data_IF_080578021296
#
_entry.id   IF_080578021296
#
_cell.length_a   1.000
_cell.length_b   1.000
_cell.length_c   1.000
_cell.angle_alpha   90.00
_cell.angle_beta   90.00
_cell.angle_gamma   90.00
#
_symmetry.space_group_name_H-M   'P 1'
#
loop_
_entity.id
_entity.type
_entity.pdbx_description
1 polymer ?
#
# COMPACT_ATOMS: atom_id res chain seq x y z
N UNK A 1 -37.79 94.30 27.47
CA UNK A 1 -38.00 95.39 26.91
C UNK A 1 -36.65 95.83 25.88
N UNK A 2 -37.14 95.76 24.44
CA UNK A 2 -35.91 95.33 23.82
C UNK A 2 -34.54 96.09 23.88
N UNK A 3 -33.65 95.48 23.54
CA UNK A 3 -32.58 95.96 22.18
C UNK A 3 -30.91 96.26 23.13
N UNK A 4 -30.08 95.52 21.89
CA UNK A 4 -28.56 95.95 22.08
C UNK A 4 -28.00 96.00 22.85
N UNK A 5 -26.71 95.16 22.85
CA UNK A 5 -25.21 95.58 23.48
C UNK A 5 -24.45 94.31 22.40
N UNK A 6 -23.78 94.44 21.25
CA UNK A 6 -22.54 93.67 20.63
C UNK A 6 -21.25 94.03 21.53
N UNK A 7 -20.99 93.17 22.23
CA UNK A 7 -19.81 92.72 22.08
C UNK A 7 -19.66 91.56 22.78
N UNK A 8 -18.33 90.66 21.86
CA UNK A 8 -17.17 90.01 22.46
C UNK A 8 -15.91 90.28 21.35
N UNK A 9 -14.79 90.76 21.50
CA UNK A 9 -13.99 90.38 20.88
C UNK A 9 -12.77 90.58 21.71
N UNK A 10 -12.54 89.31 22.85
CA UNK A 10 -10.88 89.83 23.82
C UNK A 10 -10.10 89.72 22.51
N UNK A 11 -8.72 90.69 22.68
CA UNK A 11 -7.36 90.23 22.21
C UNK A 11 -6.33 91.30 23.48
N UNK A 12 -6.15 89.80 24.26
CA UNK A 12 -4.95 90.02 25.42
C UNK A 12 -4.06 90.16 24.37
N UNK A 13 -2.59 91.16 24.66
CA UNK A 13 -1.48 91.25 24.64
C UNK A 13 -0.38 90.32 24.42
N UNK A 14 -0.03 90.88 23.29
CA UNK A 14 1.31 90.95 22.93
C UNK A 14 2.44 91.36 23.64
N UNK A 15 3.21 90.55 24.12
CA UNK A 15 4.62 91.01 24.05
C UNK A 15 5.75 90.54 24.06
N UNK A 16 6.21 90.61 22.51
CA UNK A 16 7.28 89.66 21.94
C UNK A 16 8.60 90.95 21.38
N UNK A 17 9.48 91.08 21.40
CA UNK A 17 10.21 91.86 20.28
C UNK A 17 10.24 91.53 19.11
N UNK A 18 10.52 92.78 18.01
CA UNK A 18 10.83 92.21 16.68
C UNK A 18 12.21 92.13 16.48
N UNK A 19 12.61 90.80 16.20
CA UNK A 19 13.69 90.08 15.49
C UNK A 19 13.99 90.02 14.14
N UNK A 20 14.39 90.98 13.74
CA UNK A 20 14.87 91.70 11.68
C UNK A 20 16.01 90.55 11.76
N UNK A 21 16.01 89.67 11.35
CA UNK A 21 17.74 88.89 11.03
C UNK A 21 18.30 89.72 10.10
N UNK A 22 19.58 90.52 10.29
CA UNK A 22 20.95 90.60 9.49
C UNK A 22 21.49 89.72 8.96
N UNK A 23 22.00 90.11 7.65
CA UNK A 23 22.61 88.84 6.52
C UNK A 23 24.03 88.53 6.57
N UNK A 24 23.73 87.65 7.48
CA UNK A 24 25.37 87.26 8.30
C UNK A 24 24.89 85.97 9.26
N UNK A 25 23.59 85.24 9.47
CA UNK A 25 23.13 83.89 9.47
C UNK A 25 23.46 82.97 8.72
N UNK A 26 24.07 82.70 7.81
CA UNK A 26 24.08 81.41 7.11
C UNK A 26 24.42 80.12 7.07
N UNK A 27 25.18 80.08 8.35
CA UNK A 27 25.62 78.37 9.22
C UNK A 27 25.65 77.75 9.80
N UNK A 28 24.63 78.21 10.76
CA UNK A 28 24.00 77.48 11.67
C UNK A 28 22.40 76.75 11.30
N UNK A 29 22.18 76.17 10.49
CA UNK A 29 20.72 75.65 10.20
C UNK A 29 21.35 74.13 8.93
N UNK A 30 22.40 73.51 9.50
CA UNK A 30 22.34 72.74 8.31
C UNK A 30 22.50 71.05 9.24
N UNK A 31 21.75 71.02 10.23
CA UNK A 31 21.83 69.88 11.42
C UNK A 31 20.62 69.26 11.83
N UNK A 32 19.89 69.93 11.50
CA UNK A 32 18.26 68.90 11.85
C UNK A 32 17.13 69.18 10.57
N UNK A 33 17.47 67.43 9.83
CA UNK A 33 16.72 66.94 9.16
C UNK A 33 16.97 65.89 8.24
N UNK A 34 17.75 65.26 8.65
CA UNK A 34 17.44 63.47 7.76
C UNK A 34 17.08 63.23 8.72
N UNK A 35 15.40 62.93 8.67
CA UNK A 35 15.00 61.18 9.51
C UNK A 35 15.75 60.37 8.44
N UNK A 36 16.38 59.58 8.87
CA UNK A 36 17.19 58.12 7.92
C UNK A 36 15.51 57.97 7.77
N UNK A 37 15.48 57.74 6.55
CA UNK A 37 14.26 57.17 5.46
C UNK A 37 14.93 55.45 6.36
N UNK A 38 14.13 54.42 7.15
CA UNK A 38 14.22 53.80 7.11
C UNK A 38 14.60 52.85 5.93
N UNK A 39 15.77 52.26 6.00
CA UNK A 39 16.37 51.33 4.92
C UNK A 39 15.29 50.21 4.85
N UNK A 40 14.55 50.61 3.82
CA UNK A 40 13.36 49.82 3.34
C UNK A 40 14.34 48.19 3.20
N UNK A 41 13.87 47.21 4.23
CA UNK A 41 15.32 46.08 4.08
C UNK A 41 14.92 45.83 3.03
N UNK A 42 15.30 45.94 1.73
CA UNK A 42 15.23 45.45 0.18
C UNK A 42 15.73 43.57 1.06
N UNK A 43 15.21 43.02 1.29
CA UNK A 43 15.19 41.95 1.31
C UNK A 43 15.02 41.46 0.20
N UNK A 44 16.42 40.96 -0.31
CA UNK A 44 16.93 40.66 -1.97
C UNK A 44 16.45 39.23 -1.57
N UNK A 45 15.07 38.72 -2.03
CA UNK A 45 14.39 37.50 -2.31
C UNK A 45 15.01 37.07 -3.50
N UNK A 46 15.93 36.28 -4.06
CA UNK A 46 16.42 35.83 -4.99
C UNK A 46 15.09 35.05 -5.59
N UNK A 47 15.48 35.77 -6.74
CA UNK A 47 13.88 34.86 -7.48
C UNK A 47 14.36 33.36 -8.09
N UNK A 48 13.13 32.91 -7.31
CA UNK A 48 13.45 31.45 -7.21
C UNK A 48 13.03 30.81 -8.43
N UNK A 49 14.15 30.35 -9.04
CA UNK A 49 15.17 29.51 -9.84
C UNK A 49 13.88 28.69 -10.89
N UNK A 50 12.36 28.72 -10.94
CA UNK A 50 11.41 27.88 -11.10
C UNK A 50 11.32 27.37 -12.33
N UNK A 51 11.44 25.65 -12.35
CA UNK A 51 12.06 25.32 -14.20
C UNK A 51 10.47 24.45 -13.85
N UNK A 52 10.10 24.41 -14.80
CA UNK A 52 9.08 23.22 -15.39
C UNK A 52 9.24 22.31 -16.31
N UNK A 53 8.97 21.42 -16.72
CA UNK A 53 8.82 20.30 -17.38
C UNK A 53 7.75 19.35 -17.84
N UNK A 54 7.55 19.10 -18.95
CA UNK A 54 5.97 18.24 -19.10
C UNK A 54 6.76 16.53 -19.36
N UNK A 55 6.20 15.46 -18.49
CA UNK A 55 6.90 14.82 -18.53
C UNK A 55 5.87 13.34 -18.90
N UNK A 56 6.11 11.81 -19.80
CA UNK A 56 5.20 11.43 -19.83
C UNK A 56 5.64 9.89 -19.60
N UNK A 57 5.72 8.86 -18.66
CA UNK A 57 6.07 7.74 -18.89
C UNK A 57 5.23 7.08 -18.27
N UNK A 58 5.24 5.27 -18.77
CA UNK A 58 4.56 3.75 -17.33
C UNK A 58 4.97 4.34 -15.99
N UNK A 59 4.01 3.71 -15.38
CA UNK A 59 3.83 3.71 -13.87
C UNK A 59 3.49 1.65 -13.75
N UNK A 60 4.12 1.86 -13.01
CA UNK A 60 3.94 -0.12 -12.30
C UNK A 60 2.60 0.07 -11.83
N UNK A 61 1.59 -0.82 -12.21
CA UNK A 61 0.58 -1.41 -11.16
C UNK A 61 0.81 -2.71 -10.25
N UNK A 62 0.15 -2.85 -9.40
CA UNK A 62 0.19 -4.43 -8.70
C UNK A 62 -0.12 -5.28 -9.64
N UNK A 63 -0.60 -5.09 -10.62
CA UNK A 63 -0.69 -6.40 -11.71
C UNK A 63 0.53 -5.95 -12.63
N UNK A 64 1.39 -7.58 -12.32
CA UNK A 64 2.19 -7.34 -13.18
C UNK A 64 2.26 -7.60 -14.84
N UNK A 65 3.03 -6.71 -15.20
CA UNK A 65 2.66 -6.51 -17.15
C UNK A 65 1.81 -5.70 -17.29
N UNK A 66 1.14 -5.12 -16.41
CA UNK A 66 -0.01 -3.86 -16.28
C UNK A 66 0.20 -2.74 -15.95
N UNK A 67 0.69 -1.58 -16.78
CA UNK A 67 0.89 -0.37 -16.40
C UNK A 67 -0.13 0.87 -16.70
N UNK A 68 0.12 1.78 -15.77
CA UNK A 68 -0.55 3.30 -15.73
C UNK A 68 0.28 4.14 -16.97
N UNK A 69 -0.54 5.17 -17.26
CA UNK A 69 0.47 5.94 -18.45
C UNK A 69 0.06 6.98 -17.82
N UNK A 70 1.09 7.74 -16.92
CA UNK A 70 1.27 9.40 -16.40
C UNK A 70 1.70 10.00 -17.09
N UNK A 71 1.36 11.62 -16.92
CA UNK A 71 1.30 12.63 -17.46
C UNK A 71 1.15 13.67 -16.81
N UNK A 72 2.56 14.63 -16.90
CA UNK A 72 2.42 15.37 -15.51
C UNK A 72 3.57 16.45 -15.56
N UNK A 73 3.41 17.64 -14.99
CA UNK A 73 4.62 18.63 -15.02
C UNK A 73 5.13 18.69 -13.94
N UNK A 74 6.44 18.16 -14.34
CA UNK A 74 7.67 19.01 -13.05
C UNK A 74 7.89 20.19 -12.62
N UNK A 75 7.60 20.56 -11.74
CA UNK A 75 7.98 21.68 -11.54
C UNK A 75 9.46 21.40 -10.47
N UNK A 76 10.54 22.48 -10.65
CA UNK A 76 11.57 21.90 -9.57
C UNK A 76 12.42 23.35 -9.49
N UNK A 77 12.80 23.68 -8.12
CA UNK A 77 13.73 24.69 -7.93
C UNK A 77 15.34 24.34 -7.04
N UNK A 78 15.91 25.31 -7.33
CA UNK A 78 17.88 25.73 -6.99
C UNK A 78 17.52 26.26 -5.69
N UNK A 79 18.05 25.38 -4.38
CA UNK A 79 18.13 26.58 -2.91
C UNK A 79 19.83 26.44 -3.12
N UNK A 80 20.09 27.55 -3.52
CA UNK A 80 21.17 28.52 -3.74
C UNK A 80 21.70 28.47 -3.05
N UNK A 81 20.69 29.08 -1.36
CA UNK A 81 21.58 29.34 -0.52
C UNK A 81 22.72 28.64 0.04
N UNK A 82 22.80 27.48 0.39
CA UNK A 82 23.98 26.05 0.39
C UNK A 82 25.61 25.99 -0.44
N UNK A 83 25.51 26.43 -1.84
CA UNK A 83 26.14 27.00 -2.32
C UNK A 83 26.18 25.44 -3.45
N UNK A 84 26.12 24.22 -2.78
CA UNK A 84 26.03 23.03 -3.46
C UNK A 84 25.32 23.22 -4.54
N UNK A 85 25.78 22.16 -6.01
CA UNK A 85 25.41 22.79 -7.44
C UNK A 85 25.38 20.64 -7.70
N UNK A 86 24.10 20.76 -8.23
CA UNK A 86 23.41 19.56 -8.69
C UNK A 86 23.93 19.21 -10.08
N UNK A 87 24.43 18.32 -10.75
CA UNK A 87 25.26 18.38 -12.69
C UNK A 87 24.06 18.68 -13.20
N UNK A 88 22.93 17.76 -12.88
CA UNK A 88 21.99 17.45 -13.42
C UNK A 88 20.39 17.90 -12.84
N UNK A 89 19.55 18.70 -12.41
CA UNK A 89 19.15 19.12 -11.36
C UNK A 89 17.55 18.43 -11.74
N UNK A 90 17.40 19.03 -13.67
CA UNK A 90 16.32 17.84 -13.88
C UNK A 90 16.49 17.17 -13.52
N UNK A 91 17.38 16.04 -13.92
CA UNK A 91 16.68 14.16 -13.69
C UNK A 91 16.81 14.03 -12.54
N UNK A 92 17.76 14.90 -11.23
CA UNK A 92 16.82 14.78 -10.02
C UNK A 92 15.97 14.80 -9.58
N UNK A 93 15.07 15.84 -10.16
CA UNK A 93 13.92 16.15 -9.64
C UNK A 93 12.96 15.11 -10.52
N UNK A 94 13.04 14.75 -11.31
CA UNK A 94 12.07 13.80 -12.07
C UNK A 94 12.25 12.29 -11.35
N UNK A 95 13.31 12.37 -11.18
CA UNK A 95 13.54 10.69 -10.89
C UNK A 95 13.15 10.54 -9.41
N UNK A 96 13.26 11.48 -8.37
CA UNK A 96 12.49 11.56 -7.37
C UNK A 96 10.99 11.77 -7.36
N UNK A 97 10.13 12.71 -7.89
CA UNK A 97 8.83 12.53 -8.43
C UNK A 97 8.94 11.02 -9.00
N UNK A 98 9.11 10.25 -9.80
CA UNK A 98 9.04 9.00 -10.69
C UNK A 98 9.05 7.97 -9.12
N UNK A 99 10.45 8.25 -8.52
CA UNK A 99 9.81 7.04 -7.24
C UNK A 99 9.12 7.73 -6.00
N UNK A 100 8.47 8.51 -5.66
CA UNK A 100 7.03 8.93 -5.19
C UNK A 100 6.00 7.92 -5.82
N UNK A 101 6.03 8.21 -7.06
CA UNK A 101 4.78 7.89 -8.06
C UNK A 101 4.59 6.48 -7.99
N UNK A 102 5.82 5.92 -7.80
CA UNK A 102 6.06 4.29 -8.22
C UNK A 102 5.46 3.76 -6.64
N UNK A 103 6.13 4.36 -5.23
CA UNK A 103 5.69 3.77 -4.27
C UNK A 103 4.20 3.63 -3.76
N UNK A 104 3.75 4.64 -4.39
CA UNK A 104 1.76 4.66 -4.44
C UNK A 104 2.00 3.70 -5.57
N UNK A 105 1.72 3.88 -6.94
CA UNK A 105 1.18 2.97 -8.00
C UNK A 105 1.30 1.97 -7.95
N UNK A 106 2.50 0.88 -7.56
CA UNK A 106 2.99 -0.38 -7.44
C UNK A 106 1.93 -0.42 -6.62
N UNK A 107 0.91 -0.43 -5.78
CA UNK A 107 0.04 -0.81 -4.53
C UNK A 107 -1.25 -0.86 -4.91
N UNK A 108 -1.55 -0.01 -6.46
CA UNK A 108 -3.02 0.28 -7.27
C UNK A 108 -3.27 -0.95 -8.23
N UNK A 109 -4.15 -1.29 -8.31
CA UNK A 109 -5.10 -2.13 -9.31
C UNK A 109 -5.10 -0.68 -10.02
N UNK A 110 -5.25 -1.64 -11.55
CA UNK A 110 -5.23 -0.70 -12.70
C UNK A 110 -7.22 -0.23 -13.03
N UNK A 111 -7.97 -0.98 -12.41
CA UNK A 111 -9.36 -0.54 -11.92
C UNK A 111 -9.83 0.01 -11.18
N UNK A 112 -8.50 0.84 -10.25
CA UNK A 112 -8.81 2.04 -9.62
C UNK A 112 -7.77 3.58 -9.70
N UNK A 113 -7.47 3.60 -11.14
CA UNK A 113 -6.85 4.93 -11.79
C UNK A 113 -7.42 5.99 -11.71
N UNK A 114 -9.02 5.97 -11.66
CA UNK A 114 -9.13 7.36 -11.10
C UNK A 114 -9.40 7.79 -9.43
N UNK A 115 -9.19 7.04 -9.08
CA UNK A 115 -8.88 7.31 -7.48
C UNK A 115 -7.21 7.40 -7.36
N UNK A 116 -6.21 6.67 -8.17
CA UNK A 116 -5.14 7.15 -7.82
C UNK A 116 -4.38 8.65 -8.53
N UNK A 117 -5.67 8.83 -9.74
CA UNK A 117 -5.32 9.95 -9.96
C UNK A 117 -4.98 11.73 -8.99
N UNK A 118 -6.46 11.54 -8.39
CA UNK A 118 -6.39 11.83 -7.06
C UNK A 118 -5.41 12.44 -5.88
N UNK A 119 -5.11 10.34 -5.45
CA UNK A 119 -4.16 10.58 -4.82
C UNK A 119 -2.64 11.33 -5.27
N UNK A 120 -2.13 10.51 -6.59
CA UNK A 120 -0.97 11.48 -6.83
C UNK A 120 -1.04 12.85 -6.81
N UNK A 121 -2.23 12.87 -7.76
CA UNK A 121 -2.21 14.88 -7.26
C UNK A 121 -1.94 15.19 -6.36
N UNK A 122 -2.65 14.66 -5.29
CA UNK A 122 -2.38 15.06 -3.88
C UNK A 122 -0.76 15.22 -2.86
N UNK A 123 -0.60 14.04 -3.36
CA UNK A 123 0.95 13.47 -2.65
C UNK A 123 1.90 14.25 -3.62
N UNK A 124 2.21 14.38 -4.71
CA UNK A 124 3.09 15.01 -5.69
C UNK A 124 3.25 16.72 -6.11
N UNK A 125 1.69 17.31 -6.00
CA UNK A 125 1.85 18.79 -5.63
C UNK A 125 2.73 19.20 -4.17
N UNK A 126 2.80 18.49 -3.17
CA UNK A 126 3.80 18.64 -2.05
C UNK A 126 5.43 18.74 -2.42
N UNK A 127 5.61 20.02 -2.32
CA UNK A 127 6.87 20.23 -2.44
C UNK A 127 8.48 19.56 -1.83
N UNK A 128 8.93 18.61 -1.81
CA UNK A 128 9.86 18.13 -1.06
C UNK A 128 11.28 18.58 -1.77
N UNK A 129 12.25 18.26 -0.60
CA UNK A 129 14.34 18.13 -1.51
C UNK A 129 14.21 16.57 -2.05
N UNK A 130 14.71 16.95 -3.11
CA UNK A 130 15.62 15.98 -3.14
C UNK A 130 16.95 15.21 -2.28
N UNK A 131 16.81 14.29 -1.69
CA UNK A 131 17.65 13.51 -0.80
C UNK A 131 19.05 13.94 -1.37
N UNK A 132 19.99 14.37 -0.59
CA UNK A 132 21.15 14.80 -0.83
C UNK A 132 21.55 15.65 -1.92
N UNK A 133 20.61 16.28 -2.51
CA UNK A 133 20.84 17.89 -3.16
C UNK A 133 20.06 18.95 -2.50
N UNK A 134 20.29 19.74 -3.23
CA UNK A 134 19.14 21.19 -2.73
C UNK A 134 18.27 21.40 -4.19
N UNK A 135 17.65 20.36 -4.60
CA UNK A 135 17.36 20.94 -5.63
C UNK A 135 15.65 20.02 -4.93
N UNK A 136 14.97 21.33 -4.88
CA UNK A 136 13.30 20.75 -4.61
C UNK A 136 12.42 20.68 -5.74
N UNK A 137 11.43 19.65 -5.19
CA UNK A 137 10.46 18.82 -6.57
C UNK A 137 9.32 19.08 -6.21
N UNK A 138 8.19 19.19 -7.35
CA UNK A 138 7.21 18.85 -7.11
C UNK A 138 6.24 18.55 -8.47
N UNK A 139 4.84 18.05 -8.53
CA UNK A 139 4.65 18.11 -9.60
C UNK A 139 3.03 18.55 -9.58
N UNK A 140 2.14 18.49 -10.67
CA UNK A 140 1.51 19.62 -11.19
C UNK A 140 0.23 18.96 -12.70
N UNK A 141 -0.50 19.02 -12.26
CA UNK A 141 -1.17 18.06 -13.83
C UNK A 141 -1.29 17.24 -13.84
N UNK A 142 -1.59 16.24 -12.62
CA UNK A 142 -0.91 14.70 -12.91
C UNK A 142 -2.35 14.38 -13.87
N UNK A 143 -2.28 13.69 -14.62
CA UNK A 143 -3.24 12.44 -15.40
C UNK A 143 -2.62 11.09 -15.65
N UNK A 144 -3.50 10.17 -15.31
CA UNK A 144 -3.54 9.12 -15.69
C UNK A 144 -4.35 8.63 -16.73
N UNK A 145 -3.58 7.91 -17.78
CA UNK A 145 -4.84 7.26 -18.29
C UNK A 145 -4.33 5.70 -18.63
N UNK A 146 -4.87 4.69 -18.63
CA UNK A 146 -5.17 3.02 -19.01
C UNK A 146 -5.55 3.02 -20.12
N UNK A 147 -4.82 1.43 -20.81
CA UNK A 147 -5.44 1.09 -22.05
C UNK A 147 -6.97 0.62 -21.96
N UNK A 148 -8.00 0.63 -21.97
CA UNK A 148 -8.97 -0.24 -21.89
C UNK A 148 -8.62 -1.60 -22.21
N UNK A 149 -7.87 -2.30 -23.22
CA UNK A 149 -7.57 -3.38 -23.18
C UNK A 149 -6.95 -4.08 -21.90
N UNK A 150 -6.25 -3.82 -21.44
CA UNK A 150 -5.40 -3.57 -19.54
C UNK A 150 -6.23 -3.38 -18.89
N UNK A 151 -7.39 -2.73 -19.01
CA UNK A 151 -8.68 -2.87 -17.84
C UNK A 151 -9.33 -3.65 -18.10
N UNK A 152 -9.33 -4.17 -19.28
CA UNK A 152 -10.87 -5.41 -19.14
C UNK A 152 -9.88 -6.68 -18.60
N UNK A 153 -8.63 -6.74 -19.37
CA UNK A 153 -7.72 -7.82 -18.45
C UNK A 153 -7.48 -7.68 -16.93
N UNK A 154 -7.26 -6.52 -16.48
CA UNK A 154 -7.18 -6.30 -14.92
C UNK A 154 -8.91 -6.59 -14.10
N UNK A 155 -9.89 -6.39 -14.58
CA UNK A 155 -11.15 -6.73 -14.42
C UNK A 155 -11.42 -7.76 -14.23
N UNK A 156 -10.96 -8.85 -15.43
CA UNK A 156 -11.05 -10.53 -15.47
C UNK A 156 -10.05 -11.15 -14.48
N UNK A 157 -8.76 -10.16 -14.23
CA UNK A 157 -8.16 -11.16 -12.94
C UNK A 157 -9.03 -10.51 -11.35
N UNK A 158 -9.21 -9.66 -11.18
CA UNK A 158 -10.28 -9.23 -9.82
C UNK A 158 -11.38 -10.07 -9.52
N UNK A 159 -12.03 -10.31 -10.62
CA UNK A 159 -12.86 -11.51 -10.91
C UNK A 159 -12.38 -13.00 -10.37
N UNK A 160 -11.53 -13.55 -11.37
CA UNK A 160 -10.91 -14.71 -11.01
C UNK A 160 -10.58 -15.17 -9.40
N UNK A 161 -9.89 -13.75 -9.21
CA UNK A 161 -9.45 -13.44 -7.42
C UNK A 161 -10.56 -13.63 -6.80
N UNK A 162 -12.19 -13.17 -7.28
CA UNK A 162 -13.15 -12.94 -6.09
C UNK A 162 -13.56 -14.52 -6.32
N UNK A 163 -13.69 -15.02 -7.34
CA UNK A 163 -14.25 -16.37 -7.34
C UNK A 163 -13.29 -17.72 -6.78
N UNK A 164 -11.95 -17.65 -6.87
CA UNK A 164 -10.93 -18.39 -6.39
C UNK A 164 -11.48 -18.35 -4.76
N UNK A 165 -11.49 -16.99 -4.53
CA UNK A 165 -11.74 -16.74 -2.86
C UNK A 165 -12.94 -17.11 -2.11
N UNK A 166 -13.92 -17.09 -3.15
CA UNK A 166 -15.53 -17.55 -2.35
C UNK A 166 -15.30 -18.94 -2.18
N UNK A 167 -14.44 -19.70 -3.47
CA UNK A 167 -14.35 -21.19 -3.88
C UNK A 167 -14.00 -21.95 -2.24
N UNK A 168 -12.72 -21.10 -2.42
CA UNK A 168 -12.06 -21.41 -0.91
C UNK A 168 -12.35 -21.47 0.32
N UNK A 169 -13.28 -20.38 0.45
CA UNK A 169 -14.24 -19.77 1.78
C UNK A 169 -15.93 -21.25 1.71
N UNK A 170 -16.37 -21.41 0.52
CA UNK A 170 -16.90 -22.69 0.64
C UNK A 170 -16.66 -23.85 0.99
N UNK A 171 -15.54 -23.91 0.29
CA UNK A 171 -14.45 -25.51 1.04
C UNK A 171 -14.71 -25.84 2.71
N UNK A 172 -13.68 -24.16 3.02
CA UNK A 172 -13.62 -24.10 3.90
C UNK A 172 -14.74 -24.41 5.14
N UNK A 173 -16.57 -23.82 5.07
CA UNK A 173 -17.24 -23.70 5.57
C UNK A 173 -17.47 -25.44 4.92
N UNK A 174 -17.37 -26.03 4.24
CA UNK A 174 -17.90 -27.76 4.39
C UNK A 174 -17.15 -27.87 5.26
N UNK A 175 -16.06 -28.24 5.12
CA UNK A 175 -15.10 -28.95 6.15
C UNK A 175 -15.01 -28.32 7.55
N UNK A 176 -15.68 -26.64 8.11
CA UNK A 176 -16.10 -27.15 9.13
C UNK A 176 -16.98 -27.49 9.76
N UNK A 177 -18.18 -27.99 8.21
CA UNK A 177 -19.20 -28.46 8.51
C UNK A 177 -19.36 -30.21 9.18
N UNK A 178 -18.59 -30.55 7.98
CA UNK A 178 -18.01 -32.26 8.47
C UNK A 178 -17.10 -32.40 9.31
N UNK A 179 -16.19 -31.61 10.01
CA UNK A 179 -15.10 -31.90 10.63
C UNK A 179 -16.50 -31.88 12.22
N UNK A 180 -17.21 -30.38 12.42
CA UNK A 180 -18.30 -30.51 13.46
C UNK A 180 -19.10 -31.79 13.62
N UNK A 181 -19.56 -31.96 12.62
CA UNK A 181 -20.37 -33.40 12.40
C UNK A 181 -19.32 -34.52 13.27
N UNK A 182 -18.81 -34.89 12.88
CA UNK A 182 -17.46 -35.82 13.01
C UNK A 182 -16.95 -35.42 14.65
N UNK A 183 -16.47 -34.51 14.91
CA UNK A 183 -15.65 -34.26 16.00
C UNK A 183 -16.66 -34.18 17.31
N UNK A 184 -17.78 -33.47 16.78
CA UNK A 184 -18.75 -32.96 17.93
C UNK A 184 -20.30 -33.62 17.94
N UNK A 185 -20.30 -33.75 16.94
CA UNK A 185 -21.96 -34.55 16.68
C UNK A 185 -22.12 -35.85 16.72
N UNK A 186 -21.27 -36.72 16.14
CA UNK A 186 -21.39 -37.95 15.88
C UNK A 186 -20.18 -39.11 17.04
N UNK A 187 -20.37 -38.11 17.95
CA UNK A 187 -19.08 -38.72 18.99
C UNK A 187 -20.37 -39.76 19.26
N UNK A 188 -21.25 -39.28 19.75
CA UNK A 188 -22.39 -40.71 20.48
C UNK A 188 -23.52 -40.44 20.01
N UNK A 189 -24.73 -41.37 20.30
CA UNK A 189 -25.95 -41.48 19.90
C UNK A 189 -26.55 -40.28 20.89
N UNK A 190 -26.25 -40.33 21.37
CA UNK A 190 -27.32 -39.02 22.68
C UNK A 190 -26.95 -37.87 22.08
N UNK A 191 -25.61 -37.35 21.38
CA UNK A 191 -25.17 -36.12 20.68
C UNK A 191 -26.07 -36.03 19.72
N UNK A 192 -25.99 -36.79 19.00
CA UNK A 192 -26.77 -37.59 17.17
C UNK A 192 -27.61 -37.34 17.22
N UNK A 193 -28.29 -37.77 17.98
CA UNK A 193 -30.16 -37.64 17.88
C UNK A 193 -30.67 -36.72 19.40
N UNK A 194 -29.91 -35.66 19.65
CA UNK A 194 -30.18 -34.32 20.06
C UNK A 194 -30.12 -33.32 18.94
N UNK A 195 -29.14 -33.23 17.93
CA UNK A 195 -28.49 -32.89 16.94
C UNK A 195 -29.75 -32.98 15.85
N UNK A 196 -30.16 -34.15 15.64
CA UNK A 196 -31.34 -34.64 14.90
C UNK A 196 -32.42 -33.77 15.27
N UNK A 197 -33.16 -33.43 16.47
CA UNK A 197 -33.81 -33.07 17.16
C UNK A 197 -34.28 -31.69 17.03
N UNK A 198 -33.15 -31.25 17.37
CA UNK A 198 -32.66 -29.51 17.20
C UNK A 198 -33.03 -29.22 15.47
N UNK A 199 -32.10 -29.60 14.33
CA UNK A 199 -32.61 -29.34 12.78
C UNK A 199 -34.19 -29.95 12.31
N UNK A 200 -34.52 -30.75 13.17
CA UNK A 200 -36.23 -30.82 12.42
C UNK A 200 -37.52 -31.05 12.98
N UNK A 201 -37.25 -29.97 14.36
CA UNK A 201 -38.32 -29.03 14.61
C UNK A 201 -38.89 -29.98 16.06
N UNK A 202 -37.90 -30.82 17.15
CA UNK A 202 -38.08 -31.71 18.07
C UNK A 202 -39.01 -32.35 17.47
N UNK A 203 -39.10 -33.29 16.35
CA UNK A 203 -39.69 -34.76 15.81
C UNK A 203 -39.47 -36.03 16.90
N UNK A 204 -40.08 -35.85 18.12
CA UNK A 204 -39.58 -36.94 19.37
C UNK A 204 -40.16 -38.35 18.52
N UNK A 205 -40.75 -38.53 17.93
CA UNK A 205 -41.12 -40.00 17.71
C UNK A 205 -40.49 -40.32 16.72
N UNK A 206 -39.58 -39.60 15.67
CA UNK A 206 -39.06 -39.71 14.42
C UNK A 206 -37.72 -40.37 15.26
N UNK A 207 -37.28 -39.12 15.72
CA UNK A 207 -36.02 -39.08 16.19
C UNK A 207 -35.66 -40.74 16.53
N UNK A 208 -36.72 -41.39 17.72
CA UNK A 208 -36.56 -42.75 18.37
C UNK A 208 -36.85 -43.83 17.19
N UNK A 209 -36.95 -43.56 16.08
CA UNK A 209 -37.19 -44.27 14.95
C UNK A 209 -36.11 -44.09 14.27
N UNK A 210 -35.04 -43.33 14.42
CA UNK A 210 -33.89 -43.34 13.73
C UNK A 210 -32.92 -43.47 14.28
N UNK A 211 -33.44 -43.36 15.77
CA UNK A 211 -31.71 -43.92 16.65
C UNK A 211 -30.68 -45.58 16.27
N UNK A 212 -30.79 -46.04 15.88
CA UNK A 212 -30.72 -47.23 15.19
C UNK A 212 -29.66 -47.02 14.00
N UNK A 213 -30.15 -45.75 12.85
CA UNK A 213 -29.73 -45.65 11.65
C UNK A 213 -28.33 -44.53 12.53
N UNK A 214 -28.98 -43.74 13.49
CA UNK A 214 -27.90 -42.69 14.24
C UNK A 214 -26.75 -43.45 14.61
N UNK A 215 -27.29 -44.45 15.42
CA UNK A 215 -26.23 -45.76 15.87
C UNK A 215 -25.04 -46.54 14.95
N UNK A 216 -25.36 -46.50 13.92
CA UNK A 216 -24.74 -47.09 12.80
C UNK A 216 -24.09 -45.80 12.31
N UNK A 217 -24.30 -44.84 11.86
CA UNK A 217 -23.79 -43.44 11.81
C UNK A 217 -22.31 -42.94 12.78
N UNK A 218 -22.54 -43.12 13.85
CA UNK A 218 -21.75 -42.47 14.70
C UNK A 218 -20.52 -43.80 14.67
N UNK A 219 -21.00 -45.33 14.38
CA UNK A 219 -19.40 -46.44 14.55
C UNK A 219 -18.79 -46.15 13.00
N UNK A 220 -19.47 -45.50 12.02
CA UNK A 220 -18.92 -45.10 10.78
C UNK A 220 -18.00 -44.38 11.23
N UNK A 221 -18.60 -43.06 11.69
CA UNK A 221 -17.68 -41.74 11.94
C UNK A 221 -16.33 -42.37 13.39
N UNK A 222 -16.52 -42.92 14.15
CA UNK A 222 -15.28 -43.28 14.99
C UNK A 222 -14.27 -44.44 14.13
N UNK A 223 -14.47 -45.15 12.42
CA UNK A 223 -13.86 -45.65 12.32
C UNK A 223 -12.62 -44.66 12.10
N UNK A 224 -11.46 -44.84 11.81
CA UNK A 224 -9.91 -44.13 12.14
C UNK A 224 -10.10 -43.98 10.11
N UNK A 225 -9.96 -42.66 9.96
CA UNK A 225 -9.66 -43.16 8.20
C UNK A 225 -7.98 -44.04 8.43
N UNK A 226 -8.22 -44.98 7.86
CA UNK A 226 -6.66 -45.31 7.65
C UNK A 226 -5.98 -44.02 6.41
N UNK A 227 -5.36 -43.47 6.41
CA UNK A 227 -4.77 -42.71 6.45
C UNK A 227 -3.48 -43.41 5.62
N UNK A 228 -3.16 -43.40 4.74
CA UNK A 228 -1.88 -43.90 3.88
C UNK A 228 -0.96 -43.17 4.11
N UNK A 229 0.18 -44.08 4.94
CA UNK A 229 1.25 -43.34 5.60
C UNK A 229 2.10 -42.51 4.36
N UNK A 230 1.81 -42.62 2.83
CA UNK A 230 2.40 -41.94 2.12
C UNK A 230 1.62 -40.62 1.92
N UNK A 231 0.16 -40.15 1.85
CA UNK A 231 -0.70 -39.65 2.10
C UNK A 231 -0.15 -38.42 2.90
N UNK A 232 0.23 -38.96 4.19
CA UNK A 232 0.37 -38.17 5.90
C UNK A 232 1.65 -37.19 5.37
N UNK A 233 2.75 -38.54 4.74
CA UNK A 233 4.08 -37.55 4.34
C UNK A 233 4.01 -36.66 3.50
N UNK A 234 3.47 -37.08 2.31
CA UNK A 234 3.32 -36.01 1.32
C UNK A 234 2.35 -34.44 1.71
N UNK A 235 1.50 -34.69 2.26
CA UNK A 235 0.50 -33.15 3.13
C UNK A 235 1.68 -32.59 3.85
N UNK A 236 2.38 -33.44 4.90
CA UNK A 236 3.71 -32.82 5.78
C UNK A 236 4.42 -32.30 4.65
N UNK A 237 4.92 -32.89 4.04
CA UNK A 237 6.01 -32.36 3.44
C UNK A 237 5.59 -31.06 2.18
N UNK A 238 3.97 -30.72 2.02
CA UNK A 238 4.23 -29.92 0.72
C UNK A 238 3.54 -28.86 1.29
N UNK A 239 3.09 -28.90 3.22
CA UNK A 239 2.88 -27.81 4.24
C UNK A 239 3.94 -27.44 4.29
N UNK A 240 5.13 -27.86 4.33
CA UNK A 240 6.60 -27.37 4.81
C UNK A 240 7.19 -26.81 3.32
N UNK A 241 7.13 -27.14 2.14
CA UNK A 241 7.67 -26.58 1.03
C UNK A 241 7.41 -25.11 0.92
N UNK A 242 6.65 -24.41 1.49
CA UNK A 242 6.53 -23.21 1.10
C UNK A 242 7.20 -22.15 1.21
N UNK A 243 7.62 -22.74 3.06
CA UNK A 243 8.93 -21.49 3.85
C UNK A 243 10.58 -21.78 3.22
N UNK A 244 10.69 -22.88 1.91
CA UNK A 244 11.65 -23.19 1.37
C UNK A 244 11.73 -22.63 -0.10
N UNK A 245 13.29 -22.06 -0.23
CA UNK A 245 13.71 -21.27 -1.49
C UNK A 245 12.95 -22.19 -2.96
N UNK A 246 12.41 -22.11 -3.94
CA UNK A 246 12.33 -22.89 -5.07
C UNK A 246 13.23 -24.14 -5.55
N UNK A 247 14.61 -23.84 -5.46
CA UNK A 247 15.85 -24.53 -5.57
C UNK A 247 15.22 -25.66 -4.36
N UNK A 248 15.77 -25.21 -3.40
CA UNK A 248 15.71 -26.28 -2.18
C UNK A 248 14.68 -27.43 -2.37
N UNK A 249 13.33 -26.85 -2.83
CA UNK A 249 11.80 -27.82 -2.94
C UNK A 249 11.75 -28.86 -3.94
N UNK A 250 12.52 -28.83 -4.78
CA UNK A 250 12.90 -29.61 -5.68
C UNK A 250 13.78 -30.81 -4.87
N UNK A 251 15.16 -30.58 -4.54
CA UNK A 251 15.96 -31.06 -4.11
C UNK A 251 15.59 -31.90 -2.57
N UNK A 252 14.57 -31.30 -2.01
CA UNK A 252 14.05 -31.82 -0.52
C UNK A 252 13.13 -33.32 -0.73
N UNK A 253 12.32 -33.27 -2.05
CA UNK A 253 11.69 -34.32 -2.69
C UNK A 253 12.71 -35.45 -2.93
N UNK A 254 13.50 -34.90 -3.82
CA UNK A 254 14.30 -36.10 -4.87
C UNK A 254 15.25 -36.82 -3.08
N UNK A 255 15.63 -36.29 -2.64
CA UNK A 255 16.28 -36.68 -1.21
C UNK A 255 15.29 -37.57 -0.54
N UNK A 256 13.93 -37.33 -0.23
CA UNK A 256 13.10 -37.90 0.78
C UNK A 256 13.22 -39.34 -0.11
N UNK A 257 12.89 -38.99 -1.44
CA UNK A 257 12.26 -40.57 -2.06
C UNK A 257 13.96 -41.24 -2.00
N UNK A 258 15.03 -40.91 -2.55
CA UNK A 258 15.86 -41.72 -2.31
C UNK A 258 16.41 -42.38 -1.03
N UNK A 259 16.02 -41.41 0.52
CA UNK A 259 15.68 -41.96 1.66
C UNK A 259 15.18 -43.13 1.95
N UNK A 260 13.57 -42.90 1.15
CA UNK A 260 12.91 -43.90 1.38
C UNK A 260 13.00 -45.15 0.91
N UNK A 261 13.85 -45.11 -0.05
CA UNK A 261 14.28 -46.19 -1.20
C UNK A 261 14.98 -47.13 -0.22
N UNK A 262 16.04 -46.24 0.46
CA UNK A 262 17.48 -46.75 0.75
C UNK A 262 16.48 -47.51 2.37
N UNK A 263 16.18 -47.06 3.11
CA UNK A 263 15.47 -47.54 4.64
C UNK A 263 14.12 -47.91 4.35
N UNK A 264 13.32 -47.48 3.43
CA UNK A 264 11.60 -47.60 3.60
C UNK A 264 11.49 -49.07 2.59
N UNK A 265 12.56 -49.36 1.55
CA UNK A 265 12.35 -50.37 0.88
C UNK A 265 11.77 -49.78 -0.84
N UNK A 266 12.06 -50.66 -1.51
CA UNK A 266 11.21 -50.52 -3.14
C UNK A 266 9.80 -49.68 -3.23
N UNK A 267 9.01 -50.86 -2.46
CA UNK A 267 7.63 -50.71 -2.75
C UNK A 267 7.28 -49.17 -1.82
N UNK A 268 8.00 -48.63 -1.00
CA UNK A 268 7.74 -47.39 -0.03
C UNK A 268 7.69 -46.02 -1.08
N UNK A 269 9.29 -46.79 -1.71
CA UNK A 269 9.57 -45.50 -2.64
C UNK A 269 8.74 -45.27 -3.71
N UNK A 270 7.95 -46.02 -4.10
CA UNK A 270 7.68 -46.67 -5.53
C UNK A 270 6.50 -45.83 -5.36
N UNK A 271 5.86 -46.04 -4.16
CA UNK A 271 4.25 -45.57 -3.71
C UNK A 271 4.82 -43.43 -3.39
N UNK A 272 5.67 -43.65 -2.82
CA UNK A 272 5.81 -42.06 -2.65
C UNK A 272 6.12 -41.20 -3.80
N UNK A 273 7.11 -42.19 -4.68
CA UNK A 273 7.26 -41.62 -6.10
C UNK A 273 6.12 -41.05 -7.03
N UNK A 274 5.23 -41.81 -7.29
CA UNK A 274 4.05 -41.51 -7.51
C UNK A 274 3.24 -40.49 -7.36
N UNK A 275 2.83 -40.50 -6.43
CA UNK A 275 2.20 -39.20 -5.19
C UNK A 275 2.76 -38.16 -5.54
N UNK A 276 3.97 -37.84 -5.65
CA UNK A 276 4.84 -36.72 -6.19
C UNK A 276 4.95 -36.10 -7.72
N UNK A 277 4.58 -36.87 -8.54
CA UNK A 277 4.95 -36.92 -10.44
C UNK A 277 6.42 -37.26 -10.03
N UNK A 278 7.18 -37.75 -9.45
CA UNK A 278 8.60 -37.86 -9.75
C UNK A 278 8.82 -39.21 -10.87
N UNK A 279 9.67 -39.08 -11.74
CA UNK A 279 9.56 -40.73 -12.58
C UNK A 279 10.14 -42.03 -11.75
N UNK A 280 9.44 -42.88 -11.90
CA UNK A 280 9.84 -44.01 -11.22
C UNK A 280 11.12 -44.19 -11.66
N UNK A 281 12.19 -43.74 -10.38
CA UNK A 281 13.52 -44.13 -10.59
C UNK A 281 14.34 -45.08 -11.00
N UNK A 282 14.82 -44.90 -12.54
CA UNK A 282 15.88 -46.13 -13.16
C UNK A 282 16.62 -46.73 -11.93
N UNK A 283 16.33 -47.95 -11.99
CA UNK A 283 17.12 -49.40 -11.07
C UNK A 283 18.34 -49.34 -11.84
N UNK A 284 19.16 -48.19 -10.85
CA UNK A 284 20.74 -48.20 -11.21
C UNK A 284 21.26 -49.75 -10.40
N UNK A 285 21.19 -50.58 -10.56
CA UNK A 285 21.75 -51.95 -10.79
C UNK A 285 23.29 -51.21 -10.21
N UNK A 286 23.50 -51.51 -9.35
CA UNK A 286 25.05 -51.33 -8.19
C UNK A 286 25.59 -52.12 -9.00
N UNK A 287 26.65 -52.09 -9.79
CA UNK A 287 28.13 -52.82 -10.26
C UNK A 287 28.89 -52.85 -9.02
N UNK A 288 28.19 -54.32 -8.34
CA UNK A 288 29.86 -54.46 -7.49
C UNK A 288 30.60 -55.35 -8.30
N UNK A 289 31.82 -54.96 -8.92
CA UNK A 289 33.05 -55.05 -9.02
C UNK A 289 34.08 -54.38 -9.32
#
# INVERSE_FOLDING_TARGET
MLGRNVRYARRVSRPWPDFRPGPLGALKAWWRRRVPRRAEDITFVPPVSSHQHEFETPLPSAVYGLDFQIKLIVNWRLDLATGLRHNSPKNAAIHHILQRAKEISGKAMLVHHAALQVQLGDELATERQVPGTHVWARAEQVKISVNEDDLEMARKHIELLRNSTFKLAERDVERAEIRYLRDEVLTDVGTATIWWLQRNGYRVEEAVKLSGHLAELVKIAQLEPTTHWAESLVSSVERALPELEDRHRKDLRQHLAKALSVYGGSRVAAEFADQIGLPAGEQHTNGHV
#
